data_IF_079980679669
#
_entry.id   IF_079980679669
#
_cell.length_a   1.000
_cell.length_b   1.000
_cell.length_c   1.000
_cell.angle_alpha   90.00
_cell.angle_beta   90.00
_cell.angle_gamma   90.00
#
_symmetry.space_group_name_H-M   'P 1'
#
loop_
_entity.id
_entity.type
_entity.pdbx_description
1 polymer ?
#
# COMPACT_ATOMS: atom_id res chain seq x y z
N UNK A 1 -13.87 94.29 4.85
CA UNK A 1 -12.67 93.64 4.26
C UNK A 1 -12.37 92.33 4.84
N UNK A 2 -13.51 91.40 5.07
CA UNK A 2 -13.46 90.22 6.15
C UNK A 2 -14.00 89.24 5.78
N UNK A 3 -14.78 88.70 4.90
CA UNK A 3 -15.82 87.76 4.06
C UNK A 3 -15.00 86.93 3.14
N UNK A 4 -13.95 87.47 2.53
CA UNK A 4 -13.06 86.53 1.23
C UNK A 4 -12.25 85.51 2.22
N UNK A 5 -11.77 85.38 3.28
CA UNK A 5 -10.67 84.20 3.76
C UNK A 5 -10.89 83.00 4.14
N UNK A 6 -12.34 83.30 5.09
CA UNK A 6 -13.09 82.32 5.27
C UNK A 6 -13.50 80.97 4.53
N UNK A 7 -14.23 81.43 3.24
CA UNK A 7 -14.33 80.46 2.04
C UNK A 7 -13.45 79.85 1.56
N UNK A 8 -12.07 79.90 1.56
CA UNK A 8 -10.98 79.69 0.92
C UNK A 8 -10.31 78.34 1.89
N UNK A 9 -10.57 78.52 3.38
CA UNK A 9 -10.20 77.29 4.32
C UNK A 9 -10.80 76.35 4.17
N UNK A 10 -12.28 76.05 4.13
CA UNK A 10 -13.01 75.45 4.44
C UNK A 10 -13.13 74.29 2.71
N UNK A 11 -13.27 74.94 1.90
CA UNK A 11 -12.85 74.67 0.32
C UNK A 11 -11.42 73.57 0.10
N UNK A 12 -10.40 73.90 0.72
CA UNK A 12 -8.94 73.44 1.08
C UNK A 12 -9.20 71.91 1.92
N UNK A 13 -9.94 72.54 3.03
CA UNK A 13 -10.42 70.91 4.42
C UNK A 13 -11.28 70.09 3.60
N UNK A 14 -11.73 70.61 2.57
CA UNK A 14 -13.03 69.64 1.74
C UNK A 14 -12.27 69.03 0.80
N UNK A 15 -11.72 69.22 0.02
CA UNK A 15 -11.16 68.32 -1.19
C UNK A 15 -10.12 67.53 -0.10
N UNK A 16 -9.01 68.22 0.16
CA UNK A 16 -7.95 67.35 1.61
C UNK A 16 -8.88 65.84 1.96
N UNK A 17 -10.50 66.25 2.68
CA UNK A 17 -10.73 64.96 3.28
C UNK A 17 -11.55 63.78 1.73
N UNK A 18 -11.62 64.77 0.73
CA UNK A 18 -12.21 63.63 -0.38
C UNK A 18 -11.10 62.89 -0.58
N UNK A 19 -9.79 63.59 -0.78
CA UNK A 19 -8.52 63.05 -1.22
C UNK A 19 -8.32 61.92 -0.18
N UNK A 20 -8.22 62.52 1.03
CA UNK A 20 -7.75 60.95 2.27
C UNK A 20 -8.87 60.10 2.19
N UNK A 21 -10.09 60.05 1.98
CA UNK A 21 -11.41 59.13 1.77
C UNK A 21 -10.81 58.46 0.32
N UNK A 22 -10.30 58.69 -0.77
CA UNK A 22 -9.91 58.15 -1.96
C UNK A 22 -9.10 57.41 -1.47
N UNK A 23 -8.31 57.78 -0.96
CA UNK A 23 -6.96 56.79 -0.89
C UNK A 23 -6.97 55.89 0.40
N UNK A 24 -7.84 55.91 1.62
CA UNK A 24 -8.33 54.85 2.49
C UNK A 24 -9.52 53.86 1.46
N UNK A 25 -10.25 53.94 0.59
CA UNK A 25 -11.22 53.54 -0.03
C UNK A 25 -9.77 52.33 -1.20
N UNK A 26 -9.05 53.01 -1.79
CA UNK A 26 -8.00 52.75 -2.63
C UNK A 26 -7.38 51.48 -1.82
N UNK A 27 -6.52 51.84 -0.88
CA UNK A 27 -6.07 50.76 0.01
C UNK A 27 -6.48 49.81 0.54
N UNK A 28 -8.06 49.76 0.50
CA UNK A 28 -9.05 48.70 1.84
C UNK A 28 -9.78 48.21 0.15
N UNK A 29 -9.55 48.37 -0.76
CA UNK A 29 -9.64 47.57 -1.87
C UNK A 29 -8.29 46.34 -2.38
N UNK A 30 -7.12 47.22 -2.13
CA UNK A 30 -6.26 46.87 -2.54
C UNK A 30 -6.19 45.27 -1.44
N UNK A 31 -5.91 45.60 -0.30
CA UNK A 31 -6.14 44.80 1.01
C UNK A 31 -6.70 43.90 0.62
N UNK A 32 -8.43 43.66 0.62
CA UNK A 32 -9.28 43.06 0.14
C UNK A 32 -9.23 42.16 -1.37
N UNK A 33 -8.39 42.72 -2.17
CA UNK A 33 -7.56 42.24 -3.21
C UNK A 33 -6.56 40.95 -2.75
N UNK A 34 -5.49 41.71 -2.40
CA UNK A 34 -4.64 41.28 -1.38
C UNK A 34 -4.71 39.92 -0.63
N UNK A 35 -6.26 39.76 0.05
CA UNK A 35 -7.06 38.82 1.19
C UNK A 35 -7.30 37.67 -0.09
N UNK A 36 -7.93 37.95 -1.31
CA UNK A 36 -8.86 37.17 -1.73
C UNK A 36 -7.77 36.21 -2.66
N UNK A 37 -6.28 36.96 -3.09
CA UNK A 37 -5.65 36.13 -3.73
C UNK A 37 -4.41 34.79 -2.69
N UNK A 38 -5.00 35.30 -1.32
CA UNK A 38 -4.17 34.40 -0.17
C UNK A 38 -5.03 33.47 0.16
N UNK A 39 -6.34 33.43 -0.36
CA UNK A 39 -6.76 31.93 -0.30
C UNK A 39 -7.22 31.51 -1.60
N UNK A 40 -6.43 31.71 -2.70
CA UNK A 40 -5.55 30.62 -3.76
C UNK A 40 -4.70 29.34 -3.44
N UNK A 41 -4.02 29.84 -2.43
CA UNK A 41 -2.98 29.01 -2.37
C UNK A 41 -3.37 27.91 -1.63
N UNK A 42 -4.84 26.98 -1.67
CA UNK A 42 -5.09 26.08 -1.57
C UNK A 42 -3.87 24.85 -2.80
N UNK A 43 -3.01 24.75 -2.29
CA UNK A 43 -2.37 24.16 -3.02
C UNK A 43 -3.08 22.66 -2.91
N UNK A 44 -4.07 22.16 -4.27
CA UNK A 44 -4.20 21.23 -3.94
C UNK A 44 -3.17 19.79 -4.51
N UNK A 45 -2.86 19.29 -3.05
CA UNK A 45 -1.64 18.36 -3.46
C UNK A 45 -2.53 17.39 -3.61
N UNK A 46 -2.14 16.34 -4.51
CA UNK A 46 -2.96 15.43 -4.49
C UNK A 46 -1.83 14.87 -3.90
N UNK A 47 -2.39 13.25 -3.13
CA UNK A 47 -2.33 12.85 -2.55
C UNK A 47 -1.46 11.83 -3.16
N UNK A 48 -0.54 10.80 -2.66
CA UNK A 48 0.31 9.86 -3.21
C UNK A 48 0.45 8.54 -2.76
N UNK A 49 -0.42 7.42 -2.63
CA UNK A 49 -0.83 6.80 -1.67
C UNK A 49 0.09 5.90 -2.16
N UNK A 50 1.02 4.97 -1.60
CA UNK A 50 1.85 3.69 -1.76
C UNK A 50 1.92 2.77 -0.77
N UNK A 51 1.76 1.19 -1.44
CA UNK A 51 2.23 0.28 -0.43
C UNK A 51 3.39 0.66 0.60
N UNK A 52 2.81 -0.02 1.97
CA UNK A 52 3.78 -0.52 2.59
C UNK A 52 5.18 -0.90 2.79
N UNK A 53 5.89 -0.30 2.93
CA UNK A 53 7.24 -1.36 3.13
C UNK A 53 6.99 -2.40 3.30
N UNK A 54 7.91 -3.18 2.94
CA UNK A 54 7.60 -5.12 3.34
C UNK A 54 8.44 -5.18 5.00
N UNK A 55 8.17 -5.84 5.39
CA UNK A 55 8.32 -5.51 7.05
C UNK A 55 9.69 -6.82 7.37
N UNK A 56 9.60 -7.25 5.82
CA UNK A 56 10.89 -8.64 6.04
C UNK A 56 12.50 -8.25 5.06
N UNK A 57 13.01 -8.81 5.94
CA UNK A 57 14.41 -8.44 5.62
C UNK A 57 15.15 -9.68 4.65
N UNK A 58 15.63 -9.73 3.50
CA UNK A 58 16.31 -11.01 3.33
C UNK A 58 17.77 -11.96 3.70
N UNK A 59 18.35 -10.51 4.15
CA UNK A 59 19.62 -10.45 4.92
C UNK A 59 19.64 -11.31 6.60
N UNK A 60 18.56 -10.53 7.08
CA UNK A 60 18.24 -11.29 8.42
C UNK A 60 16.83 -12.63 8.94
N UNK A 61 16.90 -13.23 8.11
CA UNK A 61 15.99 -14.39 7.92
C UNK A 61 16.18 -15.41 8.97
N UNK A 62 16.13 -15.37 10.20
CA UNK A 62 16.33 -16.50 11.26
C UNK A 62 15.22 -17.29 11.82
N UNK A 63 14.09 -16.44 13.05
CA UNK A 63 13.12 -16.71 13.26
C UNK A 63 11.97 -16.08 12.81
N UNK A 64 11.60 -16.68 11.82
CA UNK A 64 10.07 -16.13 10.92
C UNK A 64 9.62 -17.25 9.91
N UNK A 65 8.02 -16.70 9.74
CA UNK A 65 7.19 -17.51 8.67
C UNK A 65 7.24 -16.69 7.54
N UNK A 66 7.00 -16.81 6.61
CA UNK A 66 7.06 -16.04 5.30
C UNK A 66 6.37 -16.64 4.15
N UNK A 67 5.31 -16.33 3.03
CA UNK A 67 4.70 -16.32 2.12
C UNK A 67 5.82 -16.62 1.28
N UNK A 68 5.74 -17.58 0.72
CA UNK A 68 7.01 -18.25 -0.24
C UNK A 68 6.53 -19.00 -1.83
N UNK A 69 7.17 -18.93 -2.68
CA UNK A 69 7.17 -19.74 -3.85
C UNK A 69 8.34 -20.62 -4.42
N UNK A 70 8.58 -21.71 -4.94
CA UNK A 70 8.91 -22.55 -5.20
C UNK A 70 9.12 -23.61 -6.06
N UNK A 71 9.87 -24.04 -7.10
CA UNK A 71 9.56 -25.37 -7.21
C UNK A 71 10.92 -26.59 -6.74
N UNK A 72 10.13 -27.54 -6.91
CA UNK A 72 11.34 -29.08 -6.33
C UNK A 72 12.50 -28.71 -7.01
N UNK A 73 12.63 -28.12 -8.21
CA UNK A 73 13.90 -28.14 -8.93
C UNK A 73 14.87 -26.80 -8.12
N UNK A 74 14.70 -25.83 -6.88
CA UNK A 74 15.14 -25.13 -6.31
C UNK A 74 15.53 -25.78 -4.85
N UNK A 75 15.72 -26.95 -4.76
CA UNK A 75 16.43 -27.88 -3.44
C UNK A 75 17.61 -28.03 -4.75
N UNK A 76 18.35 -27.37 -3.71
CA UNK A 76 19.71 -28.32 -3.73
C UNK A 76 20.19 -29.29 -2.73
N UNK A 77 20.12 -30.68 -3.05
CA UNK A 77 19.81 -31.41 -1.81
C UNK A 77 21.00 -32.02 -1.33
N UNK A 78 22.36 -31.73 -2.46
CA UNK A 78 23.54 -31.92 -1.92
C UNK A 78 24.18 -31.11 -0.93
N UNK A 79 24.05 -29.26 -1.24
CA UNK A 79 24.44 -28.76 -0.18
C UNK A 79 23.60 -28.23 0.68
N UNK A 80 22.36 -28.96 0.82
CA UNK A 80 21.33 -28.97 1.71
C UNK A 80 20.57 -27.41 2.04
N UNK A 81 20.63 -27.04 0.81
CA UNK A 81 19.97 -25.63 0.44
C UNK A 81 18.57 -25.45 -0.67
N UNK A 82 17.40 -24.84 0.08
CA UNK A 82 16.64 -24.38 -0.53
C UNK A 82 16.57 -22.83 -1.60
N UNK A 83 16.39 -22.56 -2.25
CA UNK A 83 16.34 -21.27 -2.98
C UNK A 83 14.58 -20.92 -3.48
N UNK A 84 14.31 -19.41 -2.30
CA UNK A 84 12.68 -19.38 -2.26
C UNK A 84 12.46 -18.41 -2.90
N UNK A 85 11.48 -17.65 -3.80
CA UNK A 85 11.16 -15.90 -4.03
C UNK A 85 10.18 -15.78 -2.69
N UNK A 86 10.81 -15.02 -2.01
CA UNK A 86 9.82 -14.15 -0.59
C UNK A 86 9.31 -13.22 -1.08
N UNK A 87 7.62 -13.78 -0.70
CA UNK A 87 6.45 -12.40 -0.82
C UNK A 87 6.51 -11.78 0.38
N UNK A 88 5.53 -11.15 0.61
CA UNK A 88 4.79 -10.36 1.28
C UNK A 88 3.20 -9.64 0.79
N UNK A 89 2.29 -9.78 2.00
CA UNK A 89 1.17 -9.12 1.45
C UNK A 89 0.99 -7.90 0.68
N UNK A 90 0.11 -6.69 0.26
CA UNK A 90 0.40 -5.60 -0.32
C UNK A 90 -0.68 -4.49 0.96
N UNK A 91 -0.03 -4.28 1.35
CA UNK A 91 -0.42 -3.67 2.74
C UNK A 91 -0.45 -1.92 2.46
N UNK A 92 -1.09 -1.09 2.77
CA UNK A 92 -1.38 0.69 2.64
C UNK A 92 -1.88 1.16 4.27
N UNK A 93 -0.98 2.14 4.09
CA UNK A 93 -1.74 2.69 5.51
C UNK A 93 -3.30 3.37 5.57
N UNK A 94 -4.13 2.61 6.73
CA UNK A 94 -5.37 3.44 6.75
C UNK A 94 -5.70 4.82 6.63
N UNK A 95 -4.93 6.06 7.40
CA UNK A 95 -5.20 7.21 7.57
C UNK A 95 -4.77 7.43 5.86
N UNK A 96 -3.81 7.35 4.81
CA UNK A 96 -3.60 7.57 3.15
C UNK A 96 -4.37 7.33 2.63
N UNK A 97 -5.38 6.13 2.50
CA UNK A 97 -6.81 5.20 2.14
C UNK A 97 -7.52 6.12 2.38
N UNK A 98 -8.24 6.33 3.72
CA UNK A 98 -9.29 7.37 3.58
C UNK A 98 -9.02 8.59 3.85
N UNK A 99 -8.01 9.29 3.21
CA UNK A 99 -7.90 10.56 3.08
C UNK A 99 -7.58 10.57 1.09
N UNK A 100 -7.79 9.52 0.76
CA UNK A 100 -7.75 9.37 -0.90
C UNK A 100 -8.44 10.01 -1.44
N UNK A 101 -9.05 11.35 -2.55
CA UNK A 101 -10.14 11.53 -3.09
C UNK A 101 -9.71 11.24 -4.91
N UNK A 102 -10.30 11.41 -5.54
CA UNK A 102 -10.98 11.51 -6.94
C UNK A 102 -9.75 12.97 -7.39
N UNK A 103 -8.92 12.11 -8.19
CA UNK A 103 -7.29 13.44 -8.96
C UNK A 103 -6.20 12.90 -8.00
N UNK A 104 -6.15 12.14 -6.82
CA UNK A 104 -4.89 12.02 -6.22
C UNK A 104 -4.27 10.55 -7.23
N UNK A 105 -3.14 10.24 -6.29
CA UNK A 105 -2.51 8.79 -7.24
C UNK A 105 -2.26 7.75 -6.53
N UNK A 106 -2.52 6.68 -6.66
CA UNK A 106 -2.32 5.69 -5.55
C UNK A 106 -1.11 4.55 -7.08
N UNK A 107 -0.01 4.04 -6.29
CA UNK A 107 1.13 3.26 -6.09
C UNK A 107 0.89 1.90 -6.44
N UNK A 108 0.43 0.86 -7.97
CA UNK A 108 0.44 -0.21 -7.84
C UNK A 108 1.35 -0.75 -8.70
N UNK A 109 2.12 -1.66 -8.01
CA UNK A 109 3.69 -2.45 -8.84
C UNK A 109 4.57 -1.52 -9.27
N UNK A 110 4.75 -0.37 -8.10
CA UNK A 110 5.52 0.60 -9.12
C UNK A 110 4.93 1.71 -9.65
N UNK A 111 3.43 1.13 -10.38
CA UNK A 111 2.95 1.83 -11.52
C UNK A 111 2.12 3.26 -10.59
N UNK A 112 2.34 4.23 -11.41
CA UNK A 112 1.47 5.39 -10.68
C UNK A 112 -0.17 5.34 -11.34
N UNK A 113 -1.00 5.39 -10.77
CA UNK A 113 -2.51 5.59 -11.23
C UNK A 113 -3.11 6.37 -10.60
N UNK A 114 -3.97 6.97 -11.72
CA UNK A 114 -4.87 8.23 -11.46
C UNK A 114 -6.43 7.76 -10.13
N UNK A 115 -6.24 8.62 -9.36
CA UNK A 115 -7.65 8.04 -8.60
C UNK A 115 -8.84 8.76 -9.31
N UNK A 116 -10.17 7.97 -10.00
CA UNK A 116 -10.88 8.24 -10.73
C UNK A 116 -12.61 8.23 -10.43
N UNK A 117 -12.59 6.92 -9.45
CA UNK A 117 -13.66 6.28 -8.84
C UNK A 117 -13.07 5.87 -7.38
N UNK A 118 -14.00 6.25 -6.31
CA UNK A 118 -13.64 5.49 -5.13
C UNK A 118 -14.94 5.22 -4.59
N UNK A 119 -15.17 3.67 -4.29
CA UNK A 119 -16.95 3.06 -3.91
C UNK A 119 -15.95 2.82 -2.04
N UNK A 120 -16.84 2.99 -1.16
CA UNK A 120 -16.71 2.63 0.30
C UNK A 120 -17.94 1.66 0.64
N UNK A 121 -17.26 0.50 1.33
CA UNK A 121 -18.99 -0.29 2.27
C UNK A 121 -18.07 -1.02 2.99
N UNK A 122 -18.72 -0.83 4.49
CA UNK A 122 -18.37 -1.48 5.24
C UNK A 122 -16.73 -2.10 5.98
N UNK A 123 -15.95 -1.02 5.73
CA UNK A 123 -14.28 -1.07 5.71
C UNK A 123 -13.98 -1.75 4.39
N UNK A 124 -14.55 -2.09 2.98
CA UNK A 124 -13.83 -2.37 1.62
C UNK A 124 -13.93 -1.03 1.14
N UNK A 125 -12.93 -1.11 0.42
CA UNK A 125 -12.82 0.30 -0.56
C UNK A 125 -12.25 -0.01 -1.88
N UNK A 126 -12.97 -0.07 -2.74
CA UNK A 126 -12.69 -0.28 -4.71
C UNK A 126 -12.66 0.60 -5.21
N UNK A 127 -10.89 1.08 -5.61
CA UNK A 127 -10.80 1.76 -6.17
C UNK A 127 -10.51 1.45 -7.98
N UNK A 128 -11.09 2.41 -8.23
CA UNK A 128 -10.87 2.86 -9.71
C UNK A 128 -11.76 1.10 -10.10
N UNK A 129 -12.81 0.67 -10.06
CA UNK A 129 -13.16 -0.36 -9.98
C UNK A 129 -12.28 -1.79 -9.53
N UNK A 130 -11.75 -1.70 -9.08
CA UNK A 130 -10.78 -2.76 -8.26
C UNK A 130 -9.77 -3.51 -9.15
N UNK A 131 -9.13 -4.40 -8.91
CA UNK A 131 -8.27 -4.96 -9.48
C UNK A 131 -8.39 -5.36 -11.12
N UNK A 132 -9.54 -5.64 -11.22
CA UNK A 132 -9.54 -6.29 -12.78
C UNK A 132 -9.90 -5.24 -13.85
N UNK A 133 -10.13 -3.75 -13.24
CA UNK A 133 -10.17 -2.97 -14.08
C UNK A 133 -8.75 -2.09 -13.62
N UNK A 134 -7.81 -2.45 -13.28
CA UNK A 134 -6.07 -1.61 -13.02
C UNK A 134 -6.56 -0.84 -11.72
N UNK A 135 -7.15 -1.13 -10.93
CA UNK A 135 -7.29 -0.30 -9.45
C UNK A 135 -7.00 -0.92 -8.50
N UNK A 136 -7.62 -0.65 -7.40
CA UNK A 136 -7.31 -1.81 -6.07
C UNK A 136 -8.98 -1.87 -5.51
N UNK A 137 -8.57 -3.23 -4.67
CA UNK A 137 -9.82 -3.62 -4.18
C UNK A 137 -9.30 -3.74 -2.62
N UNK A 138 -9.21 -3.04 -1.36
CA UNK A 138 -8.66 -3.34 -0.17
C UNK A 138 -9.95 -3.74 1.10
N UNK A 139 -9.24 -4.21 1.47
CA UNK A 139 -10.35 -4.53 3.14
C UNK A 139 -9.53 -3.96 4.06
N UNK A 140 -10.26 -4.01 5.49
CA UNK A 140 -9.21 -3.70 6.52
C UNK A 140 -8.52 -4.81 7.22
N UNK A 141 -7.82 -4.35 7.61
CA UNK A 141 -6.79 -5.32 8.37
C UNK A 141 -5.57 -5.30 9.76
N UNK A 142 -4.72 -5.97 10.12
CA UNK A 142 -4.62 -5.34 11.65
C UNK A 142 -3.75 -4.70 11.61
N UNK A 143 -4.30 -4.00 12.62
CA UNK A 143 -4.23 -2.13 13.16
C UNK A 143 -4.49 -1.16 12.47
N UNK A 144 -3.91 -0.76 11.73
CA UNK A 144 -4.08 0.82 11.01
C UNK A 144 -3.94 0.43 10.15
N UNK A 145 -3.97 -0.68 8.66
CA UNK A 145 -3.68 -1.00 7.48
C UNK A 145 -4.62 -1.28 6.60
N UNK A 146 -5.09 -1.44 5.77
CA UNK A 146 -5.84 -2.07 4.31
C UNK A 146 -4.69 -2.79 4.07
N UNK A 147 -5.14 -3.72 3.61
CA UNK A 147 -4.64 -5.03 2.52
C UNK A 147 -5.48 -5.27 1.23
N UNK A 148 -4.17 -5.08 0.11
CA UNK A 148 -4.68 -5.52 -1.02
C UNK A 148 -5.33 -6.97 -1.20
N UNK A 149 -6.64 -6.72 -2.08
CA UNK A 149 -7.05 -8.42 -2.37
C UNK A 149 -7.61 -8.52 -3.54
N UNK A 150 -7.95 -9.55 -4.12
CA UNK A 150 -8.35 -10.18 -5.35
C UNK A 150 -9.95 -10.18 -5.30
N UNK A 151 -10.74 -9.93 -6.94
CA UNK A 151 -12.18 -10.11 -6.29
C UNK A 151 -12.58 -11.19 -5.23
N UNK A 152 -11.95 -12.67 -5.49
CA UNK A 152 -12.15 -13.73 -4.29
C UNK A 152 -11.65 -13.44 -3.16
N UNK A 153 -11.40 -12.30 -2.62
CA UNK A 153 -10.72 -11.66 -1.33
C UNK A 153 -9.94 -12.53 -0.72
N UNK A 154 -8.82 -12.94 -1.92
CA UNK A 154 -7.19 -13.33 -1.54
C UNK A 154 -6.56 -12.25 -1.66
N UNK A 155 -5.68 -12.35 -0.36
CA UNK A 155 -4.25 -11.34 -0.02
C UNK A 155 -3.77 -11.00 -1.59
N UNK A 156 -3.19 -10.06 -2.43
CA UNK A 156 -2.41 -9.57 -3.15
C UNK A 156 -1.18 -9.55 -2.67
N UNK A 157 -0.02 -10.33 -3.42
CA UNK A 157 1.24 -10.00 -2.97
C UNK A 157 2.06 -9.72 -3.81
N UNK A 158 3.60 -8.78 -3.08
CA UNK A 158 4.91 -8.99 -3.99
C UNK A 158 6.00 -9.17 -3.59
N UNK A 159 6.74 -9.56 -4.30
CA UNK A 159 7.62 -10.04 -4.73
C UNK A 159 8.75 -8.80 -3.81
N UNK A 160 9.22 -9.37 -2.68
CA UNK A 160 10.57 -8.68 -2.18
C UNK A 160 11.65 -9.15 -2.66
N UNK A 161 11.76 -10.54 -3.32
CA UNK A 161 13.12 -11.14 -3.37
C UNK A 161 13.29 -12.65 -3.75
N UNK A 162 14.55 -12.58 -3.56
CA UNK A 162 14.86 -14.40 -3.44
C UNK A 162 15.47 -14.67 -2.20
N UNK A 163 15.43 -15.63 -1.47
CA UNK A 163 16.43 -16.27 -0.43
C UNK A 163 16.97 -17.54 -0.75
N UNK A 164 18.09 -18.27 -0.40
CA UNK A 164 18.75 -19.32 -0.03
C UNK A 164 19.20 -19.28 1.28
N UNK A 165 17.83 -20.80 1.64
CA UNK A 165 17.90 -20.98 3.12
C UNK A 165 18.31 -22.30 3.05
N UNK A 166 19.50 -22.46 4.83
CA UNK A 166 19.50 -23.93 4.88
C UNK A 166 18.70 -25.04 5.19
N UNK A 167 18.70 -26.20 4.97
CA UNK A 167 17.75 -27.19 6.06
C UNK A 167 18.76 -28.00 6.12
N UNK A 168 17.88 -28.93 7.36
CA UNK A 168 18.02 -30.25 7.61
C UNK A 168 17.53 -31.17 6.83
N UNK A 169 17.70 -32.78 7.03
CA UNK A 169 17.36 -33.77 6.58
C UNK A 169 15.79 -33.83 7.58
N UNK A 170 15.28 -32.68 8.64
CA UNK A 170 14.55 -33.41 9.31
C UNK A 170 13.36 -31.99 9.64
N UNK A 171 13.27 -31.73 8.41
CA UNK A 171 12.79 -30.62 8.15
C UNK A 171 10.86 -30.97 8.02
N UNK A 172 10.15 -30.53 8.08
CA UNK A 172 8.39 -31.11 8.17
C UNK A 172 8.14 -30.41 6.68
N UNK A 173 7.30 -31.43 6.03
CA UNK A 173 6.09 -30.77 5.37
C UNK A 173 4.88 -30.95 5.95
N UNK A 174 4.04 -30.11 6.14
CA UNK A 174 2.27 -30.17 6.45
C UNK A 174 1.94 -30.15 5.16
N UNK A 175 0.99 -30.43 4.80
CA UNK A 175 0.08 -29.87 3.40
C UNK A 175 -1.68 -31.06 3.74
N UNK A 176 -2.19 -29.65 3.29
CA UNK A 176 -3.40 -29.46 3.59
C UNK A 176 -4.79 -30.11 2.37
N UNK A 177 -3.67 -30.59 1.54
CA UNK A 177 -4.41 -31.17 -0.07
C UNK A 177 -4.84 -30.37 -0.48
N UNK A 178 -5.25 -31.36 -1.61
CA UNK A 178 -6.31 -29.99 -2.30
C UNK A 178 -7.67 -29.84 -2.85
N UNK A 179 -8.51 -30.35 -1.55
CA UNK A 179 -9.49 -30.30 -1.20
C UNK A 179 -9.84 -29.51 0.48
N UNK A 180 -11.01 -28.82 1.08
CA UNK A 180 -11.11 -28.95 2.09
C UNK A 180 -11.57 -29.76 2.75
N UNK A 181 -11.78 -30.57 1.95
CA UNK A 181 -12.05 -32.36 3.21
C UNK A 181 -10.91 -33.14 2.89
N UNK A 182 -9.67 -32.78 2.45
CA UNK A 182 -8.47 -33.36 2.39
C UNK A 182 -8.21 -33.75 3.89
N UNK A 183 -7.45 -34.79 4.00
CA UNK A 183 -7.03 -35.19 5.62
C UNK A 183 -5.63 -34.16 5.42
N UNK A 184 -5.32 -33.39 6.56
CA UNK A 184 -4.05 -32.82 6.79
C UNK A 184 -2.89 -34.24 6.47
N UNK A 185 -1.67 -33.97 5.79
CA UNK A 185 -0.78 -35.33 5.97
C UNK A 185 0.37 -34.32 6.14
N UNK A 186 1.35 -34.86 7.17
CA UNK A 186 2.26 -34.20 8.01
C UNK A 186 3.57 -35.36 7.35
N UNK A 187 4.65 -34.79 6.70
CA UNK A 187 5.87 -35.70 6.21
C UNK A 187 6.74 -35.46 6.90
N UNK A 188 7.41 -35.98 7.94
CA UNK A 188 8.84 -35.98 8.85
C UNK A 188 9.85 -36.99 7.87
N UNK A 189 9.85 -38.00 6.58
CA UNK A 189 11.02 -38.87 6.57
C UNK A 189 10.21 -38.91 5.06
N UNK A 190 11.31 -39.06 4.07
CA UNK A 190 11.62 -39.04 2.70
C UNK A 190 10.57 -38.12 2.12
N UNK A 191 11.09 -36.52 2.65
CA UNK A 191 10.57 -35.36 2.16
C UNK A 191 10.80 -34.71 0.39
N UNK A 192 12.20 -35.38 0.28
CA UNK A 192 12.19 -35.65 -1.60
C UNK A 192 11.14 -36.16 -2.32
N UNK A 193 11.34 -37.11 -1.74
CA UNK A 193 9.96 -37.76 -2.90
C UNK A 193 8.41 -37.60 -2.80
N UNK A 194 8.06 -37.14 -1.71
CA UNK A 194 7.03 -36.70 -1.40
C UNK A 194 7.24 -35.12 -2.50
N UNK A 195 8.16 -34.07 -2.29
CA UNK A 195 7.84 -33.14 -3.02
C UNK A 195 7.90 -33.10 -4.72
N UNK A 196 8.79 -34.21 -5.21
CA UNK A 196 9.04 -34.80 -6.19
C UNK A 196 7.55 -35.07 -6.83
N UNK A 197 6.95 -36.07 -5.93
CA UNK A 197 5.48 -36.51 -6.20
C UNK A 197 4.42 -35.47 -6.75
N UNK A 198 4.41 -34.16 -5.62
CA UNK A 198 3.59 -33.35 -5.93
C UNK A 198 4.37 -32.43 -7.30
N UNK A 199 5.36 -32.28 -8.06
CA UNK A 199 5.65 -31.95 -8.94
C UNK A 199 5.17 -32.67 -10.41
N UNK A 200 4.51 -34.36 -9.94
CA UNK A 200 4.03 -34.77 -11.24
C UNK A 200 3.20 -34.34 -11.35
N UNK A 201 1.97 -34.03 -10.33
CA UNK A 201 0.55 -33.11 -10.72
C UNK A 201 0.44 -31.88 -11.03
N UNK A 202 1.51 -31.18 -11.80
CA UNK A 202 1.42 -29.94 -11.50
C UNK A 202 1.15 -28.84 -10.40
N UNK A 203 1.51 -28.96 -9.48
CA UNK A 203 1.13 -28.15 -7.55
C UNK A 203 1.89 -27.50 -7.62
N UNK A 204 1.40 -26.31 -7.82
CA UNK A 204 2.82 -24.96 -7.55
C UNK A 204 2.65 -24.96 -6.23
N UNK A 205 3.83 -24.42 -6.04
CA UNK A 205 4.10 -23.57 -4.28
C UNK A 205 4.20 -22.53 -4.86
N UNK A 206 3.43 -21.73 -4.13
CA UNK A 206 3.06 -20.15 -4.02
C UNK A 206 3.08 -19.61 -3.29
N UNK A 207 2.70 -18.23 -3.29
CA UNK A 207 2.82 -17.40 -1.84
C UNK A 207 1.06 -17.59 -0.72
N UNK A 208 0.25 -17.47 -2.11
CA UNK A 208 -1.28 -17.82 -1.63
C UNK A 208 -1.06 -19.11 -0.87
N UNK A 209 -0.79 -20.30 -1.02
CA UNK A 209 -0.77 -21.65 -0.86
C UNK A 209 0.05 -22.15 0.17
N UNK A 210 1.61 -21.26 -0.15
CA UNK A 210 2.29 -21.89 1.00
C UNK A 210 3.48 -20.81 1.87
N UNK A 211 3.60 -21.68 2.81
CA UNK A 211 4.22 -20.73 3.96
C UNK A 211 5.58 -21.82 4.43
N UNK A 212 6.80 -21.32 4.83
CA UNK A 212 7.69 -21.79 5.42
C UNK A 212 7.91 -20.96 6.52
N UNK A 213 8.63 -22.13 7.78
CA UNK A 213 9.07 -21.70 8.77
C UNK A 213 10.52 -21.77 9.20
N UNK A 214 11.48 -20.49 9.26
CA UNK A 214 12.54 -20.76 9.17
C UNK A 214 13.11 -20.81 10.96
N UNK A 215 13.71 -21.32 11.65
CA UNK A 215 14.35 -20.45 13.23
C UNK A 215 15.81 -21.06 12.78
N UNK A 216 16.30 -20.01 13.45
CA UNK A 216 17.83 -20.01 13.86
C UNK A 216 18.36 -19.97 12.13
N UNK A 217 17.88 -19.53 11.25
CA UNK A 217 18.44 -19.41 9.83
C UNK A 217 18.35 -20.71 9.26
N UNK A 218 17.40 -21.58 9.40
CA UNK A 218 17.56 -23.32 9.16
C UNK A 218 15.80 -23.33 9.33
N UNK A 219 15.22 -23.82 7.35
CA UNK A 219 14.14 -24.31 6.98
C UNK A 219 13.81 -25.51 8.00
N UNK A 220 12.59 -25.40 8.47
CA UNK A 220 12.40 -26.08 9.91
C UNK A 220 10.18 -26.66 9.70
N UNK A 221 9.78 -25.95 8.69
CA UNK A 221 8.53 -26.38 8.11
C UNK A 221 8.08 -25.67 6.67
N UNK A 222 7.93 -26.51 5.74
CA UNK A 222 6.79 -26.18 4.87
C UNK A 222 5.47 -26.25 4.96
N UNK A 223 4.60 -25.26 5.23
CA UNK A 223 3.09 -25.44 4.87
C UNK A 223 2.42 -25.43 3.67
N UNK A 224 1.73 -25.86 3.32
CA UNK A 224 1.17 -25.85 2.03
C UNK A 224 -0.15 -26.32 2.53
N UNK A 225 -0.99 -24.74 2.63
CA UNK A 225 -2.62 -24.70 2.47
C UNK A 225 -3.54 -24.74 1.46
N UNK A 226 -4.77 -25.79 1.64
CA UNK A 226 -5.39 -25.39 0.49
C UNK A 226 -5.82 -24.16 0.53
N UNK A 227 -6.46 -23.51 -0.78
CA UNK A 227 -7.20 -22.27 -1.03
C UNK A 227 -8.31 -22.80 -1.90
N UNK A 228 -9.23 -21.98 -1.83
CA UNK A 228 -10.82 -21.99 -2.04
C UNK A 228 -10.79 -22.23 -3.63
#
# INVERSE_FOLDING_TARGET
>A
MSRTLETNNTCKQEKCLIIKMNIITVVLSFLLLLMSCSNIANHNRHLCVKPLAPAVHLDSLSDCTLSVAFSVNDFNWEDCRLTLSVYSEQLYDASEIEAIKADDTIVINDVKNLVFSIEYDDNHYVINGGIEQGGLELISYVGSTFRSVTFDDHPVYILIGEATIPFDYDFVITDCGENPSDAVTTIVKEQKQYLCSLSDYHRDFNPLNTVVRIENGVLKEIIRKWIP
#
